data_IF_343217337963
#
_entry.id   IF_343217337963
#
_cell.length_a   1.000
_cell.length_b   1.000
_cell.length_c   1.000
_cell.angle_alpha   90.00
_cell.angle_beta   90.00
_cell.angle_gamma   90.00
#
_symmetry.space_group_name_H-M   'P 1'
#
loop_
_entity.id
_entity.type
_entity.pdbx_description
1 polymer ?
#
# COMPACT_ATOMS: atom_id res chain seq x y z
N UNK A 1 -28.26 -10.97 -1.44
CA UNK A 1 -27.36 -11.55 -2.25
C UNK A 1 -26.21 -12.55 -1.61
N UNK A 2 -26.45 -13.62 -1.58
CA UNK A 2 -25.39 -14.90 -0.82
C UNK A 2 -24.10 -14.81 -2.51
N UNK A 3 -23.07 -14.47 -1.64
CA UNK A 3 -22.41 -14.86 -3.38
C UNK A 3 -21.55 -16.29 -3.01
N UNK A 4 -21.99 -16.92 -3.85
CA UNK A 4 -21.58 -18.38 -4.10
C UNK A 4 -20.04 -18.80 -4.08
N UNK A 5 -18.99 -19.22 -2.86
CA UNK A 5 -17.75 -19.55 -3.36
C UNK A 5 -17.71 -19.89 -3.98
N UNK A 6 -16.75 -20.63 -4.94
CA UNK A 6 -16.05 -20.85 -6.04
C UNK A 6 -14.88 -21.34 -5.50
N UNK A 7 -14.10 -22.37 -6.28
CA UNK A 7 -12.50 -22.14 -6.58
C UNK A 7 -12.16 -22.91 -7.94
N UNK A 8 -10.73 -22.74 -7.95
CA UNK A 8 -10.67 -23.22 -8.87
C UNK A 8 -9.26 -23.90 -8.65
N UNK A 9 -8.21 -25.27 -9.44
CA UNK A 9 -6.94 -25.56 -9.07
C UNK A 9 -6.30 -25.15 -10.62
N UNK A 10 -5.28 -24.30 -10.27
CA UNK A 10 -4.36 -24.05 -11.06
C UNK A 10 -3.52 -25.17 -11.78
N UNK A 11 -3.95 -25.09 -13.14
CA UNK A 11 -3.14 -26.78 -13.55
C UNK A 11 -1.61 -26.72 -13.64
N UNK A 12 -1.12 -25.47 -13.61
CA UNK A 12 0.64 -25.26 -13.45
C UNK A 12 1.36 -25.17 -11.81
N UNK A 13 0.74 -24.67 -11.06
CA UNK A 13 0.88 -24.57 -9.86
C UNK A 13 0.33 -25.75 -8.95
N UNK A 14 -0.76 -25.87 -9.06
CA UNK A 14 -1.71 -27.22 -8.34
C UNK A 14 -2.19 -26.43 -7.13
N UNK A 15 -2.23 -24.99 -7.19
CA UNK A 15 -2.71 -24.23 -6.10
C UNK A 15 -4.24 -23.76 -6.07
N UNK A 16 -4.50 -24.44 -5.17
CA UNK A 16 -6.30 -23.67 -5.23
C UNK A 16 -6.68 -22.17 -4.88
N UNK A 17 -7.45 -21.80 -5.81
CA UNK A 17 -7.49 -20.59 -5.69
C UNK A 17 -9.38 -19.90 -5.30
N UNK A 18 -9.81 -19.49 -4.11
CA UNK A 18 -10.86 -19.25 -4.22
C UNK A 18 -11.01 -17.81 -5.01
N UNK A 19 -12.75 -17.69 -6.04
CA UNK A 19 -12.23 -17.13 -7.24
C UNK A 19 -12.45 -15.28 -6.28
N UNK A 20 -13.18 -14.99 -5.17
CA UNK A 20 -12.95 -13.71 -5.11
C UNK A 20 -11.00 -12.97 -4.66
N UNK A 21 -10.80 -14.05 -3.35
CA UNK A 21 -9.44 -14.04 -3.48
C UNK A 21 -8.92 -13.63 -4.43
N UNK A 22 -8.79 -14.44 -5.48
CA UNK A 22 -8.28 -14.38 -6.45
C UNK A 22 -8.10 -13.60 -7.32
N UNK A 23 -9.15 -12.80 -7.64
CA UNK A 23 -9.32 -11.44 -8.17
C UNK A 23 -9.05 -10.35 -7.55
N UNK A 24 -9.26 -10.05 -6.59
CA UNK A 24 -8.45 -9.38 -5.24
C UNK A 24 -7.21 -9.43 -5.45
N UNK A 25 -6.39 -10.25 -5.64
CA UNK A 25 -4.83 -10.15 -5.82
C UNK A 25 -4.66 -10.09 -6.88
N UNK A 26 -5.26 -10.16 -7.40
CA UNK A 26 -5.05 -10.03 -9.11
C UNK A 26 -5.41 -8.56 -9.65
N UNK A 27 -6.23 -7.76 -9.43
CA UNK A 27 -6.42 -6.37 -9.39
C UNK A 27 -5.39 -5.65 -8.40
N UNK A 28 -5.29 -6.19 -7.37
CA UNK A 28 -3.80 -5.32 -6.59
C UNK A 28 -2.80 -5.36 -7.33
N UNK A 29 -2.30 -6.56 -7.08
CA UNK A 29 -0.71 -6.71 -7.98
C UNK A 29 -0.89 -6.21 -9.71
N UNK A 30 -2.31 -5.67 -10.55
CA UNK A 30 -2.24 -5.31 -11.66
C UNK A 30 -2.20 -3.48 -11.20
N UNK A 31 -2.72 -3.30 -10.40
CA UNK A 31 -2.61 -1.55 -9.99
C UNK A 31 -1.40 -1.36 -9.25
N UNK A 32 -0.54 -2.15 -8.60
CA UNK A 32 0.81 -1.90 -8.00
C UNK A 32 1.58 -1.80 -9.39
N UNK A 33 1.61 -3.08 -10.14
CA UNK A 33 2.71 -2.79 -11.38
C UNK A 33 2.36 -1.37 -12.35
N UNK A 34 0.86 -0.99 -12.43
CA UNK A 34 0.39 0.05 -13.26
C UNK A 34 1.16 1.22 -12.18
N UNK A 35 1.67 1.32 -11.26
CA UNK A 35 1.86 2.65 -10.38
C UNK A 35 3.32 2.36 -10.15
N UNK A 36 4.03 1.11 -10.07
CA UNK A 36 5.23 0.66 -10.39
C UNK A 36 5.61 1.62 -11.67
N UNK A 37 4.92 1.04 -12.82
CA UNK A 37 5.17 1.90 -14.30
C UNK A 37 5.27 3.30 -14.32
N UNK A 38 4.67 4.10 -13.53
CA UNK A 38 4.09 5.28 -13.60
C UNK A 38 5.26 5.92 -12.76
N UNK A 39 5.64 5.48 -11.60
CA UNK A 39 6.88 5.87 -11.07
C UNK A 39 8.02 5.78 -11.66
N UNK A 40 8.47 4.33 -12.02
CA UNK A 40 9.30 4.33 -12.59
C UNK A 40 9.75 5.34 -14.12
N UNK A 41 8.66 5.70 -14.51
CA UNK A 41 8.70 6.25 -15.81
C UNK A 41 9.19 7.79 -15.27
N UNK A 42 8.79 8.47 -14.12
CA UNK A 42 8.80 9.42 -13.92
C UNK A 42 10.97 9.77 -13.32
N UNK A 43 10.79 8.37 -12.90
CA UNK A 43 12.38 8.37 -12.61
C UNK A 43 13.11 8.32 -13.51
N UNK A 44 12.53 8.65 -14.67
CA UNK A 44 13.75 8.86 -15.90
C UNK A 44 14.13 10.56 -16.37
N UNK A 45 13.11 11.09 -15.68
CA UNK A 45 13.07 12.81 -15.37
C UNK A 45 13.62 13.37 -14.39
N UNK A 46 13.91 12.17 -13.35
CA UNK A 46 14.56 12.43 -12.27
C UNK A 46 15.96 12.48 -12.46
N UNK A 47 16.51 11.42 -12.64
CA UNK A 47 17.97 10.98 -13.08
C UNK A 47 18.81 12.07 -14.19
N UNK A 48 17.58 11.72 -15.25
CA UNK A 48 17.88 12.87 -16.36
C UNK A 48 18.43 14.07 -15.71
N UNK A 49 17.31 14.74 -14.89
CA UNK A 49 18.10 16.17 -14.25
C UNK A 49 18.94 16.25 -13.62
N UNK A 50 19.07 15.32 -12.88
CA UNK A 50 20.32 15.07 -11.42
C UNK A 50 21.84 15.18 -12.65
N UNK A 51 21.63 13.87 -13.69
CA UNK A 51 22.67 13.95 -14.18
C UNK A 51 23.31 15.15 -14.44
N UNK A 52 24.73 15.67 -14.23
CA UNK A 52 25.61 16.54 -14.49
C UNK A 52 25.50 17.20 -16.34
N UNK A 53 25.39 16.61 -16.92
CA UNK A 53 25.26 17.15 -18.63
C UNK A 53 24.51 17.48 -19.10
N UNK A 54 22.94 16.61 -18.79
CA UNK A 54 21.26 16.98 -19.30
C UNK A 54 20.89 17.52 -19.15
N UNK A 55 20.51 17.81 -17.29
CA UNK A 55 19.69 18.61 -16.70
C UNK A 55 18.39 19.01 -17.10
N UNK A 56 17.90 18.05 -17.50
CA UNK A 56 16.42 17.79 -18.64
C UNK A 56 14.86 18.87 -17.98
N UNK A 57 14.48 18.85 -17.12
CA UNK A 57 13.43 19.65 -16.14
C UNK A 57 13.76 20.45 -15.44
N UNK A 58 12.73 21.49 -15.61
CA UNK A 58 12.98 22.74 -14.82
C UNK A 58 12.68 22.68 -13.14
N UNK A 59 13.12 23.55 -12.49
CA UNK A 59 13.01 23.04 -10.85
C UNK A 59 11.72 22.78 -10.55
N UNK A 60 10.33 23.74 -10.88
CA UNK A 60 9.25 23.53 -10.34
C UNK A 60 8.62 22.08 -10.85
N UNK A 61 9.54 21.60 -12.02
CA UNK A 61 8.66 20.35 -12.28
C UNK A 61 9.50 19.66 -12.18
N UNK A 62 10.84 19.81 -12.04
CA UNK A 62 11.54 18.74 -11.06
C UNK A 62 11.25 18.32 -9.49
N UNK A 63 10.57 19.11 -8.59
CA UNK A 63 10.15 18.43 -7.63
C UNK A 63 8.72 18.10 -7.65
N UNK A 64 8.02 18.61 -8.28
CA UNK A 64 6.85 17.69 -8.87
C UNK A 64 6.85 16.47 -9.25
N UNK A 65 7.32 16.17 -10.25
CA UNK A 65 7.73 14.68 -10.29
C UNK A 65 8.96 14.20 -9.77
N UNK A 66 9.05 14.55 -9.04
CA UNK A 66 10.46 13.66 -7.90
C UNK A 66 9.08 13.83 -6.51
N UNK A 67 7.98 14.30 -6.56
CA UNK A 67 7.16 14.14 -5.47
C UNK A 67 6.24 12.96 -5.78
N UNK A 68 5.69 13.24 -6.93
CA UNK A 68 4.49 11.89 -7.72
C UNK A 68 5.92 10.45 -7.78
N UNK A 69 6.77 10.57 -8.28
CA UNK A 69 7.51 9.41 -7.95
C UNK A 69 8.02 8.73 -6.83
N UNK A 70 8.26 9.72 -5.77
CA UNK A 70 8.56 8.94 -4.40
C UNK A 70 7.40 8.30 -3.82
N UNK A 71 5.90 9.10 -3.72
CA UNK A 71 5.22 8.22 -3.67
C UNK A 71 4.67 7.23 -4.43
N UNK A 72 4.59 7.31 -5.28
CA UNK A 72 4.16 5.96 -6.48
C UNK A 72 5.14 4.59 -5.87
N UNK A 73 6.67 4.91 -5.64
CA UNK A 73 7.41 4.04 -5.55
C UNK A 73 7.48 3.56 -4.40
N UNK A 74 7.43 4.31 -3.49
CA UNK A 74 7.48 3.63 -1.82
C UNK A 74 6.73 3.73 -0.98
N UNK A 75 5.03 4.24 -1.48
CA UNK A 75 3.68 3.69 -1.16
C UNK A 75 2.78 3.07 -1.69
N UNK A 76 2.32 3.40 -3.12
CA UNK A 76 1.18 3.17 -3.75
C UNK A 76 1.63 1.62 -4.52
N UNK A 77 2.55 1.64 -4.99
CA UNK A 77 2.94 0.53 -5.97
C UNK A 77 3.19 -0.66 -4.78
N UNK A 78 3.91 -1.09 -3.78
CA UNK A 78 4.66 -1.90 -2.53
C UNK A 78 3.52 -2.26 -1.70
N UNK A 79 2.34 -1.09 -1.48
CA UNK A 79 1.06 -1.54 -0.67
C UNK A 79 0.26 -2.27 -1.17
N UNK A 80 -0.13 -2.02 -2.54
CA UNK A 80 -0.68 -2.80 -3.54
C UNK A 80 -0.23 -4.35 -3.57
N UNK A 81 0.92 -4.24 -3.92
CA UNK A 81 1.39 -5.69 -3.72
C UNK A 81 1.72 -6.41 -3.15
N UNK A 82 1.79 -5.54 -1.71
CA UNK A 82 1.75 -6.24 -0.29
C UNK A 82 0.33 -6.97 0.08
N UNK A 83 -1.04 -6.22 -0.39
CA UNK A 83 -1.74 -6.47 0.48
C UNK A 83 -2.56 -7.37 -1.19
N UNK A 84 -1.79 -7.75 -2.67
CA UNK A 84 -1.54 -9.17 -2.79
C UNK A 84 -1.34 -10.00 -2.37
N UNK A 85 0.10 -9.76 -1.79
CA UNK A 85 0.60 -10.88 -1.23
C UNK A 85 0.02 -11.46 -0.01
N UNK A 86 -0.29 -10.87 1.15
CA UNK A 86 -1.37 -10.97 1.79
C UNK A 86 -2.73 -11.98 1.51
N UNK A 87 -3.46 -11.36 0.58
CA UNK A 87 -4.76 -12.59 0.41
C UNK A 87 -4.42 -13.89 -0.36
N UNK A 88 -2.99 -13.51 -0.80
CA UNK A 88 -2.29 -15.05 -1.50
C UNK A 88 -1.83 -15.79 -0.23
N UNK A 89 -1.61 -15.28 0.44
CA UNK A 89 -0.86 -16.09 1.94
C UNK A 89 -2.15 -16.38 2.74
N UNK A 90 -3.11 -15.51 2.98
CA UNK A 90 -3.90 -16.39 3.83
C UNK A 90 -5.17 -17.37 3.18
N UNK A 91 -5.37 -17.29 1.88
CA UNK A 91 -6.37 -17.57 1.12
C UNK A 91 -5.97 -18.85 0.29
N UNK A 92 -5.28 -18.66 -0.46
CA UNK A 92 -4.58 -19.58 -1.40
C UNK A 92 -3.62 -20.76 -0.63
N UNK A 93 -2.33 -19.80 0.54
CA UNK A 93 -1.86 -20.99 0.93
C UNK A 93 -2.48 -21.75 2.13
N UNK A 94 -3.28 -21.57 2.49
CA UNK A 94 -4.16 -21.66 3.64
C UNK A 94 -5.47 -22.49 3.08
N UNK A 95 -5.89 -22.91 2.00
CA UNK A 95 -6.94 -22.97 1.04
C UNK A 95 -8.13 -22.67 1.63
N UNK A 96 -8.58 -21.82 2.01
CA UNK A 96 -9.75 -21.15 2.59
C UNK A 96 -10.08 -19.93 1.72
N UNK A 97 -11.16 -19.79 1.90
CA UNK A 97 -12.30 -18.52 0.95
C UNK A 97 -11.79 -17.38 1.91
N UNK A 98 -11.35 -16.39 1.02
CA UNK A 98 -11.33 -15.13 2.04
C UNK A 98 -12.34 -14.14 2.88
N UNK A 99 -12.01 -13.70 3.81
CA UNK A 99 -13.36 -12.98 4.95
C UNK A 99 -13.55 -11.75 3.86
N UNK A 100 -15.18 -11.56 4.47
CA UNK A 100 -16.01 -10.52 3.63
C UNK A 100 -15.37 -9.66 2.63
N UNK A 101 -15.33 -10.49 1.35
CA UNK A 101 -15.45 -10.06 0.34
C UNK A 101 -15.70 -9.00 -0.41
N UNK A 102 -16.85 -8.40 -0.04
CA UNK A 102 -17.31 -6.69 -0.22
C UNK A 102 -16.42 -5.92 0.27
N UNK A 103 -16.46 -6.43 1.38
CA UNK A 103 -15.35 -5.28 2.71
C UNK A 103 -13.43 -5.13 1.62
N UNK A 104 -13.43 -6.28 1.43
CA UNK A 104 -11.70 -6.19 0.81
C UNK A 104 -12.20 -5.45 -0.64
N UNK A 105 -13.32 -5.65 -1.43
CA UNK A 105 -13.33 -4.63 -2.44
C UNK A 105 -13.72 -3.16 -2.23
N UNK A 106 -14.11 -3.07 -1.15
CA UNK A 106 -14.75 -1.50 -1.03
C UNK A 106 -12.71 -0.67 -0.27
N UNK A 107 -11.81 -1.72 0.51
CA UNK A 107 -10.53 -1.81 0.65
C UNK A 107 -10.14 -1.45 -0.75
N UNK A 108 -9.74 -1.72 -1.72
CA UNK A 108 -9.07 -1.98 -2.97
C UNK A 108 -9.87 -0.30 -3.85
N UNK A 109 -11.35 -0.25 -3.45
CA UNK A 109 -11.65 0.95 -3.88
C UNK A 109 -11.40 2.27 -3.32
N UNK A 110 -10.99 1.87 -2.29
CA UNK A 110 -10.35 2.87 -1.47
C UNK A 110 -9.27 3.03 -1.54
N UNK A 111 -8.25 2.58 -1.88
CA UNK A 111 -6.87 2.51 -2.28
C UNK A 111 -6.94 3.00 -3.97
N UNK A 112 -7.65 2.62 -4.47
CA UNK A 112 -7.91 2.91 -6.00
C UNK A 112 -7.71 4.32 -5.67
N UNK A 113 -9.16 5.33 -5.36
CA UNK A 113 -9.74 6.49 -5.32
C UNK A 113 -8.57 7.31 -4.60
N UNK A 114 -7.63 6.62 -3.28
CA UNK A 114 -7.01 7.69 -3.25
C UNK A 114 -5.71 8.03 -3.13
N UNK A 115 -5.10 6.73 -4.24
CA UNK A 115 -3.94 7.18 -4.81
C UNK A 115 -4.05 8.04 -5.83
N UNK A 116 -5.40 7.63 -6.87
CA UNK A 116 -6.00 8.59 -7.74
C UNK A 116 -6.01 10.07 -7.17
N UNK A 117 -6.44 10.41 -6.49
CA UNK A 117 -6.27 11.74 -5.90
C UNK A 117 -5.54 12.33 -5.79
N UNK A 118 -4.60 11.90 -4.71
CA UNK A 118 -3.33 12.62 -4.19
C UNK A 118 -1.93 12.73 -5.61
N UNK A 119 -2.14 11.65 -7.02
CA UNK A 119 -1.10 12.14 -7.81
C UNK A 119 -1.99 13.22 -8.59
N UNK A 120 -3.65 13.47 -9.07
CA UNK A 120 -3.63 14.38 -9.03
C UNK A 120 -3.60 15.67 -8.64
N UNK A 121 -3.75 16.02 -7.71
CA UNK A 121 -3.29 16.65 -6.49
C UNK A 121 -1.58 17.02 -6.40
N UNK A 122 -1.00 16.16 -6.77
CA UNK A 122 0.26 16.25 -7.44
C UNK A 122 1.23 17.00 -8.73
N UNK A 123 0.21 16.77 -9.76
CA UNK A 123 -0.09 16.69 -11.13
C UNK A 123 -0.74 18.47 -11.44
N UNK A 124 -1.36 19.00 -10.28
CA UNK A 124 -1.88 20.29 -10.49
C UNK A 124 -0.86 21.29 -9.89
N UNK A 125 0.26 21.08 -9.62
CA UNK A 125 1.26 22.06 -9.77
C UNK A 125 1.41 22.60 -8.14
N UNK A 126 0.77 22.31 -7.49
CA UNK A 126 0.16 22.67 -5.73
C UNK A 126 1.10 22.06 -4.82
N UNK A 127 1.11 20.84 -5.19
CA UNK A 127 1.86 19.79 -4.00
C UNK A 127 2.65 19.08 -3.91
N UNK A 128 4.13 19.85 -4.78
CA UNK A 128 5.31 19.27 -4.19
C UNK A 128 6.14 19.47 -3.30
N UNK A 129 5.71 19.03 -2.61
CA UNK A 129 6.33 18.64 -1.17
C UNK A 129 7.01 17.48 -0.70
N UNK A 130 7.63 16.76 -2.20
CA UNK A 130 7.89 15.65 -1.93
C UNK A 130 7.18 14.07 -1.13
N UNK A 131 7.97 13.13 -0.88
CA UNK A 131 6.81 12.33 -0.53
C UNK A 131 7.08 12.35 1.35
N UNK A 132 8.19 13.02 2.00
CA UNK A 132 7.86 13.25 3.16
C UNK A 132 7.15 14.47 3.82
N UNK A 133 6.27 15.24 2.74
CA UNK A 133 5.69 16.63 2.90
C UNK A 133 5.67 16.94 4.20
N UNK A 134 6.81 17.32 4.95
CA UNK A 134 6.84 17.94 5.73
C UNK A 134 6.23 19.44 6.06
N UNK A 135 5.72 19.44 7.41
CA UNK A 135 5.33 20.63 7.65
C UNK A 135 6.68 21.74 8.20
N UNK A 136 6.44 23.48 7.83
CA UNK A 136 5.83 23.54 7.35
C UNK A 136 5.56 24.20 5.75
N UNK A 137 5.97 23.07 5.05
CA UNK A 137 5.62 23.24 3.56
C UNK A 137 4.51 22.65 3.31
N UNK A 138 3.16 22.87 2.88
CA UNK A 138 1.99 22.44 3.04
C UNK A 138 1.84 21.62 1.82
N UNK A 139 1.39 20.72 1.42
CA UNK A 139 0.61 20.88 0.25
C UNK A 139 -1.45 20.87 -0.12
N UNK A 140 -2.00 21.29 -0.94
CA UNK A 140 -3.42 21.24 -1.19
C UNK A 140 -3.80 19.88 -0.30
N UNK A 141 -5.07 20.17 0.36
CA UNK A 141 -5.89 19.08 1.41
C UNK A 141 -6.19 18.00 0.76
N UNK A 142 -6.32 17.74 -0.76
CA UNK A 142 -6.72 16.66 -1.18
C UNK A 142 -5.66 15.69 -1.54
N UNK A 143 -4.60 16.22 -1.44
CA UNK A 143 -3.01 15.55 -1.27
C UNK A 143 -2.68 14.93 0.11
N UNK A 144 -3.29 15.33 0.63
CA UNK A 144 -3.07 14.62 2.14
C UNK A 144 -4.53 13.55 2.42
N UNK A 145 -5.80 14.29 2.05
CA UNK A 145 -6.59 13.53 1.83
C UNK A 145 -6.52 11.88 0.45
N UNK A 146 -6.09 12.06 -0.09
CA UNK A 146 -5.81 11.24 -1.27
C UNK A 146 -5.02 9.93 -0.10
N UNK A 147 -4.15 10.12 0.62
CA UNK A 147 -2.97 9.68 1.05
C UNK A 147 -3.98 9.25 2.65
N UNK A 148 -4.80 9.71 3.09
CA UNK A 148 -5.51 9.10 4.12
C UNK A 148 -6.62 7.69 3.51
N UNK A 149 -7.10 8.16 2.69
CA UNK A 149 -8.48 7.28 1.83
C UNK A 149 -6.95 6.23 1.11
N UNK A 150 -6.19 6.32 1.41
CA UNK A 150 -5.01 4.88 0.73
C UNK A 150 -4.95 4.07 1.78
N UNK A 151 -4.33 4.75 2.78
CA UNK A 151 -4.05 4.17 4.12
C UNK A 151 -5.80 3.01 5.13
N UNK A 152 -6.69 4.32 5.07
CA UNK A 152 -7.76 3.55 5.48
C UNK A 152 -8.01 2.31 4.45
N UNK A 153 -8.21 1.95 2.79
CA UNK A 153 -8.15 1.58 2.80
C UNK A 153 -7.24 0.35 2.78
N UNK A 154 -5.76 0.35 2.78
CA UNK A 154 -4.94 -0.49 3.31
C UNK A 154 -5.13 -1.29 4.44
N UNK A 155 -5.63 -0.81 5.34
CA UNK A 155 -6.03 -0.76 7.08
C UNK A 155 -6.84 -1.62 7.08
N UNK A 156 -7.94 -1.48 6.31
CA UNK A 156 -9.02 -2.76 5.81
C UNK A 156 -8.98 -3.91 5.98
N UNK A 157 -7.74 -3.42 4.51
CA UNK A 157 -7.50 -4.77 3.49
C UNK A 157 -6.15 -5.50 4.02
N UNK A 158 -5.80 -5.28 5.87
CA UNK A 158 -5.16 -6.01 6.35
C UNK A 158 -5.76 -6.74 7.55
N UNK A 159 -6.95 -6.10 7.90
CA UNK A 159 -8.37 -6.11 8.74
C UNK A 159 -9.24 -7.67 8.02
N UNK A 160 -9.57 -7.61 7.01
CA UNK A 160 -9.72 -8.77 5.86
C UNK A 160 -8.88 -9.95 5.93
N UNK A 161 -6.90 -9.95 5.83
CA UNK A 161 -6.50 -10.74 6.06
C UNK A 161 -6.27 -11.55 7.38
N UNK A 162 -6.68 -10.57 8.63
CA UNK A 162 -6.46 -10.90 9.44
C UNK A 162 -7.96 -12.02 9.93
N UNK A 163 -8.75 -11.63 9.28
CA UNK A 163 -10.32 -12.10 9.40
C UNK A 163 -10.34 -13.29 8.36
N UNK A 164 -9.31 -13.70 8.09
CA UNK A 164 -9.22 -14.90 6.47
C UNK A 164 -8.79 -15.73 7.50
N UNK A 165 -7.19 -15.80 8.24
CA UNK A 165 -6.42 -16.45 8.96
C UNK A 165 -7.90 -16.61 9.49
N UNK A 166 -8.79 -16.20 10.47
CA UNK A 166 -9.76 -16.83 11.63
C UNK A 166 -10.36 -17.48 10.74
N UNK A 167 -11.05 -17.24 9.81
CA UNK A 167 -11.84 -18.19 8.73
C UNK A 167 -10.99 -19.22 8.62
N UNK A 168 -10.04 -19.48 8.30
CA UNK A 168 -8.96 -20.82 7.70
C UNK A 168 -9.22 -21.57 9.16
N UNK A 169 -8.60 -21.13 10.02
CA UNK A 169 -9.23 -21.84 11.38
C UNK A 169 -9.83 -22.05 11.71
N UNK A 170 -11.72 -21.78 11.82
CA UNK A 170 -12.64 -22.43 12.12
C UNK A 170 -13.30 -23.31 11.07
N UNK A 171 -12.57 -23.19 9.68
CA UNK A 171 -12.58 -24.11 8.73
C UNK A 171 -11.88 -25.39 8.39
N UNK A 172 -10.71 -25.23 9.75
CA UNK A 172 -10.10 -25.84 9.66
C UNK A 172 -9.19 -27.03 8.65
N UNK A 173 -8.75 -25.36 7.79
CA UNK A 173 -8.19 -26.08 6.52
C UNK A 173 -6.55 -26.23 6.97
N UNK A 174 -6.03 -26.10 7.81
CA UNK A 174 -4.10 -26.51 8.73
C UNK A 174 -4.52 -27.04 9.83
N UNK A 175 -3.53 -27.86 10.05
CA UNK A 175 -3.12 -28.35 10.97
C UNK A 175 -1.64 -27.67 11.66
N UNK A 176 -1.72 -27.68 13.03
CA UNK A 176 -0.58 -26.68 13.90
C UNK A 176 -0.48 -25.28 13.45
N UNK A 177 0.54 -25.11 13.46
CA UNK A 177 0.99 -23.75 13.03
C UNK A 177 0.85 -22.82 11.62
N UNK A 178 1.19 -22.11 11.22
CA UNK A 178 0.64 -21.90 9.54
C UNK A 178 1.66 -21.47 9.10
N UNK A 179 1.67 -22.01 7.48
CA UNK A 179 2.94 -22.34 6.49
C UNK A 179 3.93 -20.64 6.79
N UNK A 180 5.45 -21.09 6.76
CA UNK A 180 6.44 -20.04 6.54
C UNK A 180 5.77 -18.51 6.12
N UNK A 181 5.15 -18.61 4.99
CA UNK A 181 5.09 -17.95 4.13
C UNK A 181 3.71 -17.07 4.52
N UNK A 182 3.03 -17.38 5.00
CA UNK A 182 1.85 -17.24 5.86
C UNK A 182 2.23 -16.32 7.34
N UNK A 183 3.38 -17.03 7.76
CA UNK A 183 3.34 -16.00 8.92
C UNK A 183 4.27 -14.93 8.85
N UNK A 184 5.18 -15.28 7.80
CA UNK A 184 5.72 -14.09 7.66
C UNK A 184 4.80 -12.86 6.48
N UNK A 185 3.72 -13.15 6.32
CA UNK A 185 2.66 -12.23 5.74
C UNK A 185 1.88 -11.74 6.95
N UNK A 186 2.21 -12.43 7.92
CA UNK A 186 0.98 -11.83 9.46
C UNK A 186 2.32 -10.94 9.84
N UNK A 187 3.36 -11.61 9.60
CA UNK A 187 4.40 -10.35 10.56
C UNK A 187 4.43 -9.03 9.42
N UNK A 188 4.58 -9.17 8.21
CA UNK A 188 4.41 -8.24 7.29
C UNK A 188 2.92 -7.11 7.87
N UNK A 189 1.76 -8.21 7.93
CA UNK A 189 0.64 -7.53 8.24
C UNK A 189 0.19 -6.55 9.48
N UNK A 190 0.91 -6.88 10.31
CA UNK A 190 0.95 -6.64 11.89
C UNK A 190 2.12 -4.95 11.90
N UNK A 191 3.33 -5.25 11.00
CA UNK A 191 4.08 -4.22 10.85
C UNK A 191 2.94 -3.01 9.87
N UNK A 192 2.47 -3.47 9.15
CA UNK A 192 1.64 -2.79 8.47
C UNK A 192 0.43 -1.68 9.60
N UNK A 193 0.10 -2.18 9.84
CA UNK A 193 -1.14 -1.80 11.05
C UNK A 193 -0.30 -0.85 11.78
N UNK A 194 0.37 -1.16 12.39
CA UNK A 194 1.42 0.22 13.18
C UNK A 194 2.11 0.99 12.06
N UNK A 195 2.49 1.05 10.97
CA UNK A 195 2.91 1.77 9.95
C UNK A 195 1.90 2.60 9.98
N UNK A 196 0.56 1.98 9.14
CA UNK A 196 -0.30 3.04 8.71
C UNK A 196 -1.17 3.81 10.21
N UNK A 197 -1.17 2.78 11.33
CA UNK A 197 -1.52 4.21 11.95
C UNK A 197 -0.42 5.24 12.90
N UNK A 198 0.85 5.14 12.61
CA UNK A 198 1.34 6.26 12.69
C UNK A 198 1.65 6.89 12.30
N UNK A 199 1.26 6.59 10.38
CA UNK A 199 1.27 7.49 9.30
C UNK A 199 -0.75 8.47 9.95
N UNK A 200 -1.32 7.86 9.70
CA UNK A 200 -2.56 8.56 10.24
C UNK A 200 -2.69 9.52 11.85
N UNK A 201 -2.00 9.18 12.55
CA UNK A 201 -1.86 10.11 13.49
C UNK A 201 -0.81 11.35 13.05
N UNK A 202 -0.38 11.46 12.59
CA UNK A 202 0.28 12.53 11.55
C UNK A 202 0.00 13.39 10.16
N UNK A 203 -0.34 12.35 9.43
CA UNK A 203 -0.86 12.57 8.18
C UNK A 203 -2.55 13.46 8.43
N UNK A 204 -3.23 13.45 9.65
CA UNK A 204 -4.51 14.08 9.76
C UNK A 204 -4.30 15.09 9.94
N UNK A 205 -3.32 15.35 10.99
CA UNK A 205 -3.00 16.62 11.58
C UNK A 205 -2.82 17.55 10.58
N UNK A 206 -1.66 17.31 9.70
CA UNK A 206 -0.97 18.33 8.64
C UNK A 206 -2.51 18.23 7.91
N UNK A 207 -3.27 17.25 7.35
CA UNK A 207 -4.43 17.71 6.86
C UNK A 207 -5.47 18.83 7.68
N UNK A 208 -5.43 18.49 8.73
CA UNK A 208 -6.42 19.58 9.39
C UNK A 208 -5.64 21.11 9.60
N UNK A 209 -3.97 21.06 9.39
CA UNK A 209 -2.99 22.32 9.34
C UNK A 209 -3.41 22.57 7.95
N UNK A 210 -3.77 21.84 6.56
CA UNK A 210 -3.67 22.23 5.42
C UNK A 210 -5.07 23.10 4.99
N UNK A 211 -6.17 23.21 6.22
CA UNK A 211 -7.62 23.65 5.98
C UNK A 211 -7.45 25.03 7.15
N UNK A 212 -5.78 25.14 7.42
CA UNK A 212 -5.71 26.17 8.54
C UNK A 212 -6.75 26.23 9.66
N UNK A 213 -7.03 24.50 10.44
CA UNK A 213 -8.10 24.61 11.48
C UNK A 213 -6.98 24.05 12.65
N UNK A 214 -5.86 23.79 12.38
CA UNK A 214 -4.40 23.52 13.51
C UNK A 214 -3.36 23.70 12.75
N UNK A 215 -1.93 24.06 14.15
CA UNK A 215 -0.90 24.02 13.31
C UNK A 215 -0.29 22.42 14.07
N UNK A 216 0.91 22.02 13.31
CA UNK A 216 1.74 20.71 13.62
C UNK A 216 3.25 21.65 13.84
N UNK A 217 3.66 21.23 15.10
CA UNK A 217 5.24 21.03 15.50
C UNK A 217 5.91 20.55 14.35
N UNK A 218 6.85 20.90 13.61
CA UNK A 218 7.58 20.27 12.52
C UNK A 218 8.56 18.88 12.80
N UNK A 219 8.46 19.14 14.60
CA UNK A 219 9.67 18.39 15.06
C UNK A 219 8.80 17.14 15.35
N UNK A 220 7.83 17.32 16.09
CA UNK A 220 6.57 16.26 16.16
C UNK A 220 6.05 15.61 14.84
N UNK A 221 6.44 16.36 13.92
CA UNK A 221 5.57 15.64 12.61
C UNK A 221 6.81 14.92 12.10
N UNK A 222 8.06 15.37 12.09
CA UNK A 222 9.31 14.54 11.58
C UNK A 222 9.35 13.03 12.30
N UNK A 223 8.99 12.97 13.47
CA UNK A 223 9.58 12.06 14.34
C UNK A 223 8.23 10.95 14.54
N UNK A 224 6.54 11.37 14.20
CA UNK A 224 5.85 10.62 13.93
C UNK A 224 6.55 9.77 12.47
N UNK A 225 6.18 10.69 11.81
CA UNK A 225 6.52 10.27 10.51
C UNK A 225 7.63 9.29 9.96
N UNK A 226 8.62 9.25 10.62
CA UNK A 226 9.50 8.49 10.72
C UNK A 226 9.26 6.99 11.44
N UNK A 227 8.47 7.41 12.22
CA UNK A 227 7.91 5.86 13.02
C UNK A 227 6.88 5.03 12.03
N UNK A 228 6.07 6.16 10.57
CA UNK A 228 5.88 5.51 9.79
C UNK A 228 6.56 4.73 8.73
N UNK A 229 7.65 5.70 8.61
CA UNK A 229 8.84 6.11 7.38
C UNK A 229 9.66 4.77 7.22
N UNK A 230 10.19 4.40 8.64
CA UNK A 230 11.34 3.51 8.70
C UNK A 230 10.29 2.18 9.11
N UNK A 231 9.08 1.61 9.46
CA UNK A 231 8.54 0.55 9.86
C UNK A 231 8.12 0.04 8.13
N UNK A 232 7.17 1.06 7.46
CA UNK A 232 7.07 0.75 6.28
C UNK A 232 7.69 -0.18 5.17
N UNK A 233 9.09 0.44 5.16
CA UNK A 233 10.41 -0.44 4.95
C UNK A 233 9.97 -2.11 4.84
N UNK A 234 9.92 -1.88 6.82
CA UNK A 234 10.40 -3.51 7.13
C UNK A 234 9.02 -4.15 6.67
N UNK A 235 7.64 -3.84 6.60
CA UNK A 235 6.60 -4.52 5.76
C UNK A 235 6.99 -5.56 4.20
N UNK A 236 7.46 -4.32 3.63
CA UNK A 236 8.42 -4.72 2.41
C UNK A 236 9.43 -5.86 2.91
N UNK A 237 10.39 -5.96 3.40
CA UNK A 237 11.40 -6.78 3.35
C UNK A 237 10.82 -8.47 3.84
N UNK A 238 9.75 -8.24 4.88
CA UNK A 238 9.33 -9.28 5.59
C UNK A 238 8.20 -10.24 4.45
N UNK A 239 7.89 -9.47 4.03
CA UNK A 239 7.14 -10.35 2.43
C UNK A 239 8.12 -10.09 1.46
N UNK A 240 9.14 -9.98 1.20
CA UNK A 240 9.87 -10.38 0.15
C UNK A 240 10.90 -11.58 1.07
N UNK A 241 11.38 -11.88 1.93
CA UNK A 241 12.31 -13.30 2.22
C UNK A 241 11.13 -14.24 2.67
N UNK A 242 10.28 -13.90 2.78
CA UNK A 242 8.65 -14.84 2.81
C UNK A 242 8.56 -15.60 1.30
N UNK A 243 8.29 -14.50 0.15
CA UNK A 243 8.82 -14.98 -0.83
C UNK A 243 9.65 -15.64 -1.37
N UNK A 244 11.37 -14.92 -0.90
CA UNK A 244 12.04 -15.82 -1.43
C UNK A 244 12.38 -17.65 -0.86
N UNK A 245 11.94 -17.56 -0.18
CA UNK A 245 11.70 -19.23 1.01
C UNK A 245 10.85 -19.79 0.39
N UNK A 246 9.73 -19.32 -0.31
CA UNK A 246 8.54 -19.90 -1.14
C UNK A 246 8.98 -20.69 -2.49
N UNK A 247 10.08 -19.84 -3.09
CA UNK A 247 10.75 -20.17 -4.55
C UNK A 247 11.94 -20.63 -4.56
N UNK A 248 12.82 -20.96 -3.61
CA UNK A 248 13.58 -21.68 -3.34
C UNK A 248 13.35 -23.22 -2.80
#
# INVERSE_FOLDING_TARGET
MSVTTTYRTCPRSGLQFENQAEWLMKANAFVGVVWLLIGGLLAIGVVLTRWPAVHWLEADTFYMVLTAHGIDMLIFWIIFFEIAVLYFAASTLLRCRIATPKIAWLAFALMVIGSVLNNYAVFRGASSVMMTSYVPMMAEPNFYLGIILFAVGALVACGVFFGTLVVAKREKTYEGSVPLVTFGALTAAIIAVFTLVSGALIIVPAWLMSLGMMEVDPLVYRTVWWALGHSSQQINVAAHVSVWYLVA
#
